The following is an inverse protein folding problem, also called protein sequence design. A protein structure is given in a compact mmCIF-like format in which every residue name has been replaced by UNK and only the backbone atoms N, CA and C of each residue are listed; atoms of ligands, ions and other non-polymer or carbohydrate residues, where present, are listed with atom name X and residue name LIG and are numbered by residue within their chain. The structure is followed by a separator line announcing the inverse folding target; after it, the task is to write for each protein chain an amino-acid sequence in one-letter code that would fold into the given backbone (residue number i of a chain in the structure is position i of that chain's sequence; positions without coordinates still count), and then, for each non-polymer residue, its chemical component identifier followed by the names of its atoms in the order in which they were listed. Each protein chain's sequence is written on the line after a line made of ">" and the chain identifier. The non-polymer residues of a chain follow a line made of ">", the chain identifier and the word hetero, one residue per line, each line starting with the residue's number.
data_IF_973965919807
#
_entry.id   IF_973965919807
#
_cell.length_a   1.000
_cell.length_b   1.000
_cell.length_c   1.000
_cell.angle_alpha   90.00
_cell.angle_beta   90.00
_cell.angle_gamma   90.00
#
_symmetry.space_group_name_H-M   'P 1'
#
loop_
_entity.id
_entity.type
_entity.pdbx_description
1 polymer ?
#
# COMPACT_ATOMS: atom_id res chain seq x y z
N UNK A 1 17.00 -29.21 -15.70
CA UNK A 1 17.07 -28.98 -14.05
C UNK A 1 16.07 -28.58 -13.32
N UNK A 2 15.20 -29.41 -12.68
CA UNK A 2 13.98 -28.79 -11.59
C UNK A 2 14.53 -28.69 -10.25
N UNK A 3 14.14 -27.82 -10.00
CA UNK A 3 14.51 -26.66 -9.08
C UNK A 3 13.60 -27.23 -7.62
N UNK A 4 13.99 -27.70 -6.15
CA UNK A 4 12.77 -27.91 -5.79
C UNK A 4 12.48 -26.56 -4.95
N UNK A 5 10.98 -26.41 -4.86
CA UNK A 5 10.24 -25.38 -4.38
C UNK A 5 10.39 -26.06 -2.73
N UNK A 6 11.34 -24.64 -1.69
CA UNK A 6 10.93 -25.24 -0.38
C UNK A 6 10.15 -24.41 0.15
N UNK A 7 9.16 -25.47 0.63
CA UNK A 7 7.97 -24.60 1.32
C UNK A 7 8.22 -23.79 2.85
N UNK A 8 8.53 -22.58 3.27
CA UNK A 8 8.57 -22.62 4.60
C UNK A 8 7.60 -21.84 5.32
N UNK A 9 6.83 -22.84 6.32
CA UNK A 9 5.87 -22.80 7.05
C UNK A 9 5.89 -21.83 8.35
N UNK A 10 5.30 -20.94 7.87
CA UNK A 10 5.66 -19.92 9.00
C UNK A 10 4.42 -19.86 10.36
N UNK A 11 4.97 -20.04 11.29
CA UNK A 11 4.06 -20.46 12.86
C UNK A 11 3.78 -19.05 12.84
N UNK A 12 2.90 -18.50 13.15
CA UNK A 12 2.07 -17.29 13.38
C UNK A 12 1.63 -17.82 14.97
N UNK A 13 2.69 -17.25 15.78
CA UNK A 13 2.12 -17.10 17.29
C UNK A 13 0.77 -16.02 16.85
N UNK A 14 -0.50 -16.59 17.36
CA UNK A 14 -1.67 -15.57 17.38
C UNK A 14 -1.90 -14.89 18.81
N UNK A 15 -1.44 -13.96 18.88
CA UNK A 15 -1.79 -13.20 20.08
C UNK A 15 -3.19 -12.76 20.01
N UNK A 16 -3.99 -13.01 21.34
CA UNK A 16 -5.63 -12.98 21.08
C UNK A 16 -5.64 -11.60 20.87
N UNK A 17 -6.12 -10.88 19.95
CA UNK A 17 -6.54 -9.61 19.34
C UNK A 17 -8.02 -9.45 19.95
N UNK A 18 -7.80 -8.63 21.41
CA UNK A 18 -9.37 -8.30 22.32
C UNK A 18 -9.70 -7.81 20.78
N UNK A 19 -11.41 -8.82 20.94
CA UNK A 19 -12.17 -8.61 19.41
C UNK A 19 -13.27 -7.59 20.67
N UNK A 20 -12.93 -6.77 20.32
CA UNK A 20 -14.00 -5.75 21.11
C UNK A 20 -15.47 -5.48 20.16
N UNK A 21 -16.58 -5.65 20.37
CA UNK A 21 -17.77 -5.35 19.82
C UNK A 21 -17.86 -4.71 19.76
N UNK A 22 -18.15 -4.02 18.76
CA UNK A 22 -18.30 -2.75 18.00
C UNK A 22 -17.20 -2.57 16.70
N UNK A 23 -16.43 -3.14 16.51
CA UNK A 23 -15.98 -3.04 15.24
C UNK A 23 -16.20 -2.63 14.08
N UNK A 24 -15.65 -1.85 12.89
CA UNK A 24 -15.53 -1.89 11.58
C UNK A 24 -16.42 -2.79 10.84
N UNK A 25 -17.28 -2.67 10.18
CA UNK A 25 -17.40 -3.99 8.78
C UNK A 25 -15.84 -4.38 8.78
N UNK A 26 -16.09 -5.69 8.20
CA UNK A 26 -14.91 -6.47 7.37
C UNK A 26 -14.52 -5.80 6.22
N UNK A 27 -13.80 -5.89 5.85
CA UNK A 27 -12.91 -5.05 4.43
C UNK A 27 -13.51 -3.77 4.11
N UNK A 28 -13.77 -3.16 5.02
CA UNK A 28 -14.06 -1.33 4.97
C UNK A 28 -13.06 -0.81 5.27
N UNK A 29 -12.04 -1.38 5.74
CA UNK A 29 -10.68 -0.33 5.73
C UNK A 29 -9.96 -0.75 4.47
N UNK A 30 -10.47 -1.57 3.15
CA UNK A 30 -9.65 -1.79 2.13
C UNK A 30 -8.60 -3.14 2.89
N UNK A 31 -8.05 -3.20 0.85
CA UNK A 31 -6.83 -3.95 1.62
C UNK A 31 -5.62 -2.85 1.58
N UNK A 32 -4.28 -3.79 1.95
CA UNK A 32 -2.70 -2.84 1.88
C UNK A 32 -2.73 -2.31 0.42
N UNK A 33 -2.72 -1.33 0.17
CA UNK A 33 -1.84 -1.18 -1.24
C UNK A 33 -0.12 -1.21 -1.80
N UNK A 34 0.01 -1.78 -2.58
CA UNK A 34 1.16 -2.02 -2.95
C UNK A 34 2.25 -0.69 -1.84
N UNK A 35 1.89 0.44 -2.24
CA UNK A 35 2.73 1.53 -1.10
C UNK A 35 2.57 1.15 0.29
N UNK A 36 1.52 0.37 0.81
CA UNK A 36 1.29 -0.12 2.47
C UNK A 36 -0.05 0.98 2.92
N UNK A 37 0.31 1.50 1.99
CA UNK A 37 -1.42 2.30 2.93
C UNK A 37 -2.28 1.73 2.10
N UNK A 38 -3.66 2.04 3.26
CA UNK A 38 -4.65 1.07 3.18
C UNK A 38 -5.78 1.84 1.84
N UNK A 39 -6.48 1.15 1.12
CA UNK A 39 -7.11 1.28 0.24
C UNK A 39 -7.11 0.15 -0.75
N UNK A 40 -7.44 0.48 -1.78
CA UNK A 40 -7.28 -0.60 -3.44
C UNK A 40 -5.35 -1.25 -3.81
N UNK A 41 -5.45 -1.94 -4.47
CA UNK A 41 -4.18 -2.36 -4.89
C UNK A 41 -3.25 -1.28 -5.17
N UNK A 42 -3.59 -0.70 -6.23
CA UNK A 42 -2.53 0.53 -6.11
C UNK A 42 -2.83 1.59 -5.70
N UNK A 43 -4.24 2.29 -5.51
CA UNK A 43 -4.18 3.74 -4.87
C UNK A 43 -5.05 3.61 -3.63
N UNK A 44 -4.11 4.51 -2.52
CA UNK A 44 -4.72 4.75 -1.56
C UNK A 44 -6.36 4.97 -1.35
N UNK A 45 -7.18 4.40 -0.20
CA UNK A 45 -8.59 5.10 -0.52
C UNK A 45 -8.55 6.00 0.83
N UNK A 46 -9.61 6.30 1.07
CA UNK A 46 -9.69 7.53 2.29
C UNK A 46 -9.85 6.77 3.76
N UNK A 47 -10.14 5.20 3.69
CA UNK A 47 -10.50 4.78 4.67
C UNK A 47 -9.13 4.44 5.13
N UNK A 48 -9.23 4.20 6.78
CA UNK A 48 -7.98 3.12 7.35
C UNK A 48 -8.01 1.98 8.10
N UNK A 49 -6.64 1.56 7.56
CA UNK A 49 -6.69 -0.04 7.12
C UNK A 49 -6.67 -1.04 8.52
N UNK A 50 -7.31 -0.23 9.65
CA UNK A 50 -7.68 -1.32 10.65
C UNK A 50 -8.77 -1.09 10.90
N UNK A 51 -9.31 -2.53 11.77
CA UNK A 51 -10.82 -2.54 12.00
C UNK A 51 -11.36 -1.58 13.21
N UNK A 52 -10.51 -0.66 13.75
CA UNK A 52 -10.26 0.30 14.94
C UNK A 52 -11.34 0.94 14.44
N UNK A 53 -11.76 1.46 15.58
CA UNK A 53 -13.16 2.27 15.82
C UNK A 53 -12.53 3.79 16.28
N UNK A 54 -13.36 4.84 16.43
CA UNK A 54 -13.12 5.74 17.11
C UNK A 54 -13.03 5.46 18.83
N UNK A 55 -11.62 6.10 19.23
CA UNK A 55 -11.26 5.74 20.00
C UNK A 55 -9.82 4.74 20.19
N UNK A 56 -10.26 3.82 19.42
CA UNK A 56 -9.12 2.40 19.63
C UNK A 56 -7.97 2.96 18.54
N UNK A 57 -6.63 1.68 18.44
CA UNK A 57 -5.59 1.75 17.99
C UNK A 57 -6.06 0.44 17.33
N UNK A 58 -5.42 0.18 15.81
CA UNK A 58 -5.32 -1.11 15.60
C UNK A 58 -4.31 -1.06 14.36
N UNK A 59 -3.65 -2.18 14.46
CA UNK A 59 -2.28 -2.65 13.76
C UNK A 59 -3.02 -3.68 12.19
N UNK A 60 -2.06 -3.77 11.01
CA UNK A 60 -2.36 -4.39 10.13
C UNK A 60 -0.62 -4.81 9.23
N UNK A 61 -0.63 -6.03 9.16
CA UNK A 61 0.31 -6.42 8.63
C UNK A 61 0.00 -7.00 7.19
N UNK A 62 0.47 -7.15 6.12
CA UNK A 62 0.30 -7.95 4.48
C UNK A 62 1.77 -8.28 3.55
N UNK A 63 1.07 -8.93 3.30
CA UNK A 63 2.00 -9.78 2.38
C UNK A 63 1.52 -9.80 0.95
N UNK A 64 2.31 -9.80 -0.40
CA UNK A 64 1.17 -9.42 -1.43
C UNK A 64 2.28 -9.49 -2.33
N UNK A 65 1.70 -11.07 -3.23
CA UNK A 65 2.36 -11.67 -4.64
C UNK A 65 1.72 -11.32 -5.93
N UNK A 66 2.53 -10.72 -6.84
CA UNK A 66 1.56 -10.80 -7.84
C UNK A 66 2.90 -11.22 -9.16
N UNK A 67 2.49 -12.42 -10.14
CA UNK A 67 3.49 -12.45 -11.05
C UNK A 67 2.85 -12.42 -12.62
N UNK A 68 3.49 -12.12 -13.75
CA UNK A 68 3.25 -11.87 -15.00
C UNK A 68 4.57 -13.21 -15.54
N UNK A 69 4.30 -13.04 -17.06
CA UNK A 69 5.04 -14.18 -17.67
C UNK A 69 6.39 -13.49 -17.40
N UNK A 70 6.69 -12.12 -17.45
CA UNK A 70 7.93 -11.64 -17.52
C UNK A 70 8.63 -10.34 -16.45
N UNK A 71 7.49 -10.28 -15.11
CA UNK A 71 7.80 -9.97 -13.69
C UNK A 71 7.13 -10.55 -12.80
N UNK A 72 8.23 -10.23 -11.88
CA UNK A 72 7.60 -10.53 -10.44
C UNK A 72 7.61 -9.15 -9.86
N UNK A 73 6.17 -9.29 -8.55
CA UNK A 73 6.16 -8.09 -7.58
C UNK A 73 5.78 -9.02 -6.34
N UNK A 74 6.67 -8.38 -5.52
CA UNK A 74 6.35 -8.47 -4.01
C UNK A 74 6.50 -7.70 -3.29
N UNK A 75 5.58 -7.15 -2.48
CA UNK A 75 4.99 -6.38 -1.22
C UNK A 75 5.08 -6.72 -0.11
N UNK A 76 5.01 -5.95 1.28
CA UNK A 76 5.03 -6.39 2.65
C UNK A 76 5.13 -5.46 3.55
N UNK A 77 4.39 -5.00 4.12
CA UNK A 77 4.67 -4.11 5.22
C UNK A 77 3.51 -4.19 6.39
N UNK A 78 3.70 -3.29 7.39
CA UNK A 78 2.80 -2.71 8.12
C UNK A 78 1.85 -1.81 8.20
N UNK A 79 0.93 -1.28 8.99
CA UNK A 79 0.16 -0.40 9.50
C UNK A 79 -0.27 -0.13 10.76
N UNK A 80 -0.36 1.04 11.31
CA UNK A 80 -0.85 1.07 12.61
C UNK A 80 -1.73 2.32 12.28
N UNK A 81 -3.09 2.11 13.25
CA UNK A 81 -4.29 3.30 12.60
C UNK A 81 -4.58 3.68 14.28
N UNK A 82 -5.01 5.18 14.54
CA UNK A 82 -5.50 5.23 15.53
C UNK A 82 -6.85 6.14 15.28
N UNK A 83 -7.73 5.87 16.59
CA UNK A 83 -9.03 6.97 16.43
C UNK A 83 -9.72 6.78 14.99
N UNK A 84 -9.39 6.07 14.11
CA UNK A 84 -10.14 6.16 13.06
C UNK A 84 -9.73 7.60 12.07
N UNK A 85 -8.82 7.87 12.47
CA UNK A 85 -8.56 9.33 11.83
C UNK A 85 -7.37 9.48 11.10
N UNK A 86 -5.90 8.47 11.94
CA UNK A 86 -4.40 8.59 11.77
C UNK A 86 -4.45 7.20 10.75
N UNK A 87 -3.48 7.07 9.96
CA UNK A 87 -2.42 6.21 9.60
C UNK A 87 -1.45 6.14 9.45
N UNK A 88 -0.46 5.39 9.85
CA UNK A 88 1.15 5.23 9.49
C UNK A 88 1.52 3.95 8.88
N UNK A 89 2.17 4.05 8.01
CA UNK A 89 2.41 2.84 6.93
C UNK A 89 3.91 2.71 7.15
N UNK A 90 4.50 1.33 6.65
CA UNK A 90 6.07 1.14 6.29
C UNK A 90 5.62 -0.35 5.23
N UNK A 91 6.12 -0.05 3.87
CA UNK A 91 6.18 -1.21 2.86
C UNK A 91 7.36 -1.17 2.13
N UNK A 92 7.31 -2.27 2.14
CA UNK A 92 8.99 -2.87 1.03
C UNK A 92 8.29 -3.44 -0.32
N UNK A 93 8.66 -2.52 -1.49
CA UNK A 93 8.07 -3.37 -3.07
C UNK A 93 9.66 -3.98 -3.38
N UNK A 94 9.33 -4.92 -4.20
CA UNK A 94 10.59 -5.68 -4.59
C UNK A 94 9.93 -6.15 -6.23
N UNK A 95 10.10 -5.31 -7.08
CA UNK A 95 9.88 -5.56 -8.73
C UNK A 95 11.24 -6.82 -9.10
N UNK A 96 11.02 -7.67 -9.44
CA UNK A 96 11.95 -8.62 -10.24
C UNK A 96 11.19 -8.63 -11.57
N UNK A 97 12.41 -8.25 -12.45
CA UNK A 97 12.41 -8.03 -14.27
C UNK A 97 12.33 -9.40 -14.74
N UNK A 98 12.86 -10.33 -14.20
CA UNK A 98 13.08 -11.68 -14.31
C UNK A 98 14.14 -11.71 -15.54
N UNK A 99 13.93 -12.49 -16.60
CA UNK A 99 15.40 -12.45 -17.96
C UNK A 99 14.89 -11.35 -18.89
N UNK A 100 13.73 -10.61 -18.16
CA UNK A 100 13.10 -9.49 -19.63
C UNK A 100 14.15 -8.24 -19.66
N UNK A 101 15.22 -7.96 -19.16
CA UNK A 101 15.93 -6.98 -19.30
C UNK A 101 17.30 -7.99 -19.64
N UNK A 102 17.44 -8.75 -20.36
CA UNK A 102 18.69 -9.68 -20.31
C UNK A 102 19.63 -9.51 -21.68
N UNK A 103 18.62 -8.73 -22.79
CA UNK A 103 18.92 -8.29 -23.63
C UNK A 103 19.94 -6.82 -23.64
N UNK A 104 19.71 -6.25 -22.93
CA UNK A 104 20.30 -5.19 -22.35
C UNK A 104 21.64 -5.20 -20.43
N UNK A 105 21.35 -6.88 -20.52
CA UNK A 105 23.18 -7.35 -19.75
C UNK A 105 22.39 -6.96 -18.19
N UNK A 106 20.95 -6.76 -18.16
CA UNK A 106 20.51 -6.53 -16.78
C UNK A 106 19.38 -7.38 -16.40
N UNK A 107 19.80 -9.45 -16.48
CA UNK A 107 19.00 -10.32 -15.85
C UNK A 107 18.63 -10.32 -15.01
N UNK A 108 17.90 -10.71 -14.50
CA UNK A 108 17.20 -10.94 -12.88
C UNK A 108 17.68 -9.20 -11.86
N UNK A 109 17.21 -8.35 -12.81
CA UNK A 109 17.58 -7.24 -12.28
C UNK A 109 16.32 -6.75 -11.09
N UNK A 110 16.42 -6.45 -9.65
CA UNK A 110 15.75 -6.39 -8.73
C UNK A 110 15.67 -4.78 -8.94
N UNK A 111 14.47 -4.00 -9.19
CA UNK A 111 14.26 -2.54 -8.13
C UNK A 111 13.57 -2.93 -7.07
N UNK A 112 14.34 -2.31 -6.18
CA UNK A 112 12.99 -2.26 -4.60
C UNK A 112 13.13 -0.92 -4.17
N UNK A 113 12.06 -0.59 -3.58
CA UNK A 113 11.51 0.82 -2.69
C UNK A 113 11.09 0.38 -1.59
N UNK A 114 11.48 1.04 -0.72
CA UNK A 114 11.14 1.49 1.09
C UNK A 114 9.93 2.67 0.79
N UNK A 115 9.16 2.69 1.58
CA UNK A 115 7.76 3.13 1.72
C UNK A 115 7.16 3.84 3.11
N UNK A 116 7.57 4.73 3.30
CA UNK A 116 6.70 5.46 4.38
C UNK A 116 5.59 6.36 4.61
N UNK A 117 4.64 5.65 4.98
CA UNK A 117 2.90 6.73 4.69
C UNK A 117 2.67 7.31 6.00
N UNK A 118 1.58 8.33 6.24
CA UNK A 118 1.16 9.29 6.74
C UNK A 118 -0.40 9.33 6.04
N UNK A 119 -1.04 9.07 6.33
CA UNK A 119 -2.75 9.58 6.22
C UNK A 119 -3.91 9.82 7.09
N UNK A 120 -4.48 10.90 6.88
CA UNK A 120 -5.13 11.39 7.69
C UNK A 120 -6.33 11.60 7.35
N UNK A 121 -7.55 11.17 7.41
CA UNK A 121 -9.17 11.46 7.19
C UNK A 121 -9.11 12.61 7.58
N UNK A 122 -10.27 13.79 7.24
CA UNK A 122 -10.52 15.11 7.29
C UNK A 122 -11.69 14.81 7.55
N UNK A 123 -12.68 14.16 6.51
CA UNK A 123 -14.17 14.62 6.85
C UNK A 123 -14.98 13.28 6.39
N UNK A 124 -15.52 13.10 6.57
CA UNK A 124 -16.58 12.40 6.11
C UNK A 124 -16.93 10.89 7.12
N UNK A 125 -17.61 9.98 6.52
CA UNK A 125 -17.78 8.68 6.81
C UNK A 125 -17.98 7.43 5.61
N UNK A 126 -17.28 6.98 5.01
CA UNK A 126 -17.28 6.38 3.78
C UNK A 126 -18.75 4.84 3.90
N UNK A 127 -18.69 4.89 4.93
CA UNK A 127 -19.69 3.55 5.35
C UNK A 127 -20.90 3.88 6.31
N UNK A 128 -20.35 4.78 7.41
CA UNK A 128 -21.87 4.89 7.86
C UNK A 128 -22.86 6.13 7.75
N UNK A 129 -22.17 7.17 6.99
CA UNK A 129 -23.69 8.19 6.19
C UNK A 129 -23.96 7.94 5.25
N UNK A 130 -24.37 6.45 4.80
CA UNK A 130 -25.01 6.09 3.65
C UNK A 130 -26.30 6.76 3.08
N UNK A 131 -27.26 7.79 3.90
CA UNK A 131 -28.13 8.10 3.19
C UNK A 131 -27.43 9.51 2.95
N UNK A 132 -26.17 10.32 2.63
CA UNK A 132 -25.86 11.42 2.35
C UNK A 132 -24.69 10.71 0.92
N UNK A 133 -24.64 11.51 0.05
CA UNK A 133 -23.45 11.78 -0.90
C UNK A 133 -22.30 11.88 -0.49
N UNK A 134 -22.06 12.70 0.73
CA UNK A 134 -20.68 12.65 1.07
C UNK A 134 -19.65 11.59 1.49
N UNK A 135 -18.24 11.65 0.65
CA UNK A 135 -17.36 11.00 0.68
C UNK A 135 -17.19 11.02 1.78
N UNK A 136 -15.86 9.82 2.29
CA UNK A 136 -14.77 10.20 3.31
C UNK A 136 -13.66 10.44 2.39
N UNK A 137 -13.45 11.73 3.15
CA UNK A 137 -12.16 12.16 2.33
C UNK A 137 -10.35 12.60 3.53
N UNK A 138 -9.78 11.90 2.97
CA UNK A 138 -8.07 12.04 3.42
C UNK A 138 -7.19 12.29 2.41
N UNK A 139 -6.26 12.76 3.32
CA UNK A 139 -5.15 13.54 2.49
C UNK A 139 -3.68 12.45 3.14
N UNK A 140 -2.75 12.11 2.71
CA UNK A 140 -1.47 11.07 2.79
C UNK A 140 -0.65 11.78 2.10
N UNK A 141 0.57 11.39 2.57
CA UNK A 141 2.37 11.19 2.35
C UNK A 141 3.20 9.90 2.00
N UNK A 142 3.45 10.01 1.48
CA UNK A 142 4.17 8.79 1.01
C UNK A 142 5.61 9.11 0.47
N UNK A 143 6.88 8.67 1.75
CA UNK A 143 8.24 8.96 1.04
C UNK A 143 8.61 7.84 0.74
N UNK A 144 9.38 7.88 -0.32
CA UNK A 144 9.60 6.63 -0.90
C UNK A 144 11.48 7.20 -0.90
N UNK A 145 12.21 5.56 -0.97
CA UNK A 145 13.40 5.23 -1.34
C UNK A 145 13.60 4.05 -2.46
N UNK A 146 14.29 4.71 -3.31
CA UNK A 146 14.05 3.64 -4.08
C UNK A 146 16.05 2.83 -4.29
N UNK A 147 15.56 1.76 -4.20
CA UNK A 147 17.16 1.19 -4.32
C UNK A 147 16.98 0.46 -6.03
N UNK A 148 17.60 0.70 -7.03
CA UNK A 148 17.98 0.22 -8.19
C UNK A 148 18.89 -0.90 -8.54
N UNK A 149 19.34 -1.16 -8.14
CA UNK A 149 20.18 -1.92 -8.30
C UNK A 149 21.04 -1.46 -9.80
N UNK A 150 21.62 -2.38 -10.19
CA UNK A 150 22.33 -2.56 -11.20
C UNK A 150 22.12 -1.20 -12.43
N UNK A 151 20.76 -0.52 -12.17
CA UNK A 151 20.79 0.32 -12.79
C UNK A 151 21.16 1.64 -11.97
N UNK A 152 21.56 1.40 -10.58
CA UNK A 152 21.84 2.98 -9.63
C UNK A 152 22.97 3.72 -10.14
N UNK A 153 23.89 3.30 -10.97
CA UNK A 153 25.19 3.75 -11.03
C UNK A 153 24.64 4.88 -12.23
N UNK A 154 23.94 4.13 -13.16
CA UNK A 154 23.31 4.89 -15.01
C UNK A 154 22.01 6.07 -14.42
N UNK A 155 20.94 5.35 -13.76
CA UNK A 155 19.82 6.46 -13.07
C UNK A 155 20.33 7.79 -12.67
N UNK A 156 21.07 7.62 -11.24
CA UNK A 156 21.82 8.35 -10.09
C UNK A 156 23.09 9.29 -10.58
N UNK A 157 23.37 8.83 -11.60
CA UNK A 157 24.59 9.92 -12.00
C UNK A 157 24.28 10.08 -13.69
N UNK A 158 24.43 9.86 -14.83
CA UNK A 158 24.07 10.70 -16.31
C UNK A 158 22.59 11.08 -15.79
N UNK A 159 21.92 10.23 -15.77
CA UNK A 159 20.55 10.63 -16.23
C UNK A 159 19.84 11.63 -14.96
N UNK A 160 20.82 11.89 -13.64
CA UNK A 160 20.05 13.01 -12.69
C UNK A 160 18.87 12.22 -12.44
N UNK A 161 18.20 10.97 -12.43
CA UNK A 161 17.26 10.65 -11.33
C UNK A 161 17.37 10.67 -9.80
N UNK A 162 16.46 10.87 -8.91
CA UNK A 162 16.64 10.96 -8.02
C UNK A 162 16.15 9.47 -7.06
N UNK A 163 16.90 9.19 -6.01
CA UNK A 163 16.88 7.90 -5.05
C UNK A 163 15.86 7.63 -4.23
N UNK A 164 15.17 9.33 -4.05
CA UNK A 164 14.15 9.36 -3.06
C UNK A 164 13.00 10.83 -3.59
N UNK A 165 12.04 10.34 -2.70
CA UNK A 165 10.61 11.85 -3.11
C UNK A 165 9.79 11.50 -1.85
N UNK A 166 8.86 12.74 -1.76
CA UNK A 166 7.54 12.65 -0.97
C UNK A 166 6.26 12.85 -2.20
N UNK A 167 5.61 12.16 -2.43
CA UNK A 167 4.12 11.69 -2.85
C UNK A 167 3.38 12.67 -2.00
N UNK A 168 2.02 13.41 -2.37
CA UNK A 168 1.16 14.25 -1.70
C UNK A 168 -0.26 13.51 -2.01
N UNK A 169 -0.98 12.94 -1.42
CA UNK A 169 -1.96 12.78 -2.27
C UNK A 169 -3.16 13.13 -1.47
N UNK A 170 -4.50 12.82 -2.14
CA UNK A 170 -6.28 13.49 -1.61
C UNK A 170 -7.15 11.65 -1.89
N UNK A 171 -7.52 11.80 -1.54
CA UNK A 171 -8.52 10.40 -1.51
C UNK A 171 -10.06 10.99 -1.49
N UNK A 172 -10.47 9.99 -1.93
CA UNK A 172 -12.19 10.67 -1.60
C UNK A 172 -12.86 8.71 -1.93
N UNK A 173 -13.55 8.54 -1.01
CA UNK A 173 -14.15 7.21 -0.93
C UNK A 173 -15.67 6.86 -0.46
N UNK A 174 -15.94 6.37 -1.16
CA UNK A 174 -17.92 6.03 -0.50
C UNK A 174 -18.25 4.83 -0.78
N UNK A 175 -18.79 3.92 -0.04
CA UNK A 175 -19.30 2.79 -0.36
C UNK A 175 -21.15 3.14 -0.19
N UNK A 176 -21.38 2.63 -1.31
CA UNK A 176 -22.66 2.37 -1.53
C UNK A 176 -23.12 0.78 -0.61
N UNK A 177 -23.42 0.86 0.17
CA UNK A 177 -23.74 -0.05 0.59
C UNK A 177 -24.43 -1.54 0.52
N UNK A 178 -26.01 -0.89 0.32
CA UNK A 178 -27.09 -1.42 -0.70
C UNK A 178 -26.85 -2.13 -1.84
N UNK A 179 -26.26 -1.83 -2.85
CA UNK A 179 -25.20 -2.07 -4.13
C UNK A 179 -24.04 -2.44 -3.89
N UNK A 180 -23.20 -2.66 -2.83
CA UNK A 180 -22.26 -3.54 -2.93
C UNK A 180 -21.15 -2.43 -3.67
N UNK A 181 -21.17 -1.18 -3.88
CA UNK A 181 -20.54 -0.66 -5.02
C UNK A 181 -19.54 0.54 -3.91
N UNK A 182 -17.65 0.68 -4.20
CA UNK A 182 -17.23 1.22 -3.97
C UNK A 182 -16.62 2.38 -4.66
N UNK A 183 -16.81 3.29 -4.89
CA UNK A 183 -16.10 4.80 -5.79
C UNK A 183 -15.26 5.03 -5.17
N UNK A 184 -14.27 5.24 -5.30
CA UNK A 184 -13.18 6.35 -5.42
C UNK A 184 -12.20 7.18 -5.92
N UNK A 185 -11.54 8.23 -5.52
CA UNK A 185 -11.00 9.05 -6.38
C UNK A 185 -9.78 9.65 -5.80
N UNK A 186 -8.54 9.09 -6.18
CA UNK A 186 -7.24 9.52 -5.97
C UNK A 186 -6.99 10.62 -6.37
N UNK A 187 -5.77 11.89 -6.31
CA UNK A 187 -5.52 12.38 -6.62
C UNK A 187 -4.03 12.38 -6.26
N UNK A 188 -2.72 12.30 -6.95
CA UNK A 188 -1.24 12.13 -6.55
C UNK A 188 -0.71 13.32 -7.22
N UNK A 189 -0.29 13.94 -6.52
CA UNK A 189 1.03 14.95 -6.86
C UNK A 189 2.42 14.23 -6.54
N UNK A 190 3.84 13.92 -7.37
CA UNK A 190 4.46 12.64 -7.36
C UNK A 190 5.60 13.27 -7.85
N UNK A 191 6.75 12.66 -7.17
CA UNK A 191 8.48 13.32 -7.54
C UNK A 191 9.01 11.99 -8.47
N UNK A 192 8.04 11.59 -9.33
CA UNK A 192 8.54 10.76 -10.38
C UNK A 192 9.45 9.20 -9.88
N UNK A 193 8.74 8.67 -9.15
CA UNK A 193 9.55 7.34 -8.63
C UNK A 193 8.61 5.93 -9.20
N UNK A 194 9.12 4.96 -8.73
CA UNK A 194 8.69 3.74 -9.71
C UNK A 194 7.53 3.48 -9.69
N UNK A 195 6.10 4.45 -9.18
CA UNK A 195 4.79 3.86 -9.11
C UNK A 195 4.30 5.25 -9.51
N UNK A 196 5.15 6.05 -9.64
CA UNK A 196 4.34 7.66 -9.99
C UNK A 196 5.07 8.43 -8.75
#
# INVERSE_FOLDING_TARGET
>A
MRRPALLFTAILLSAPALAQSGGKLLLTGGVSSIDGAAGGGLTPWAATGSYATAGEVGATVFVTRARTGNYGLWTYGAAVSAWDRVEISLAKQDLDTESNLSSLGLDGLHLKQDILGVKVRVVGDAVLDSDTLMPQVAIGLEHKKTHAGALGPTLFGPLGARGSGTDVYVSATKLFLAQGVLVSLTLRATKANQNG
#
